data_IF_699618356829
#
_entry.id   IF_699618356829
#
_cell.length_a   1.000
_cell.length_b   1.000
_cell.length_c   1.000
_cell.angle_alpha   90.00
_cell.angle_beta   90.00
_cell.angle_gamma   90.00
#
_symmetry.space_group_name_H-M   'P 1'
#
loop_
_entity.id
_entity.type
_entity.pdbx_description
1 polymer ?
#
# COMPACT_ATOMS: atom_id res chain seq x y z
N UNK A 1 -12.97 7.48 5.36
CA UNK A 1 -11.95 8.23 5.47
C UNK A 1 -12.13 8.82 4.22
N UNK A 2 -12.19 10.09 3.85
CA UNK A 2 -12.36 10.99 2.37
C UNK A 2 -10.92 11.27 1.57
N UNK A 3 -10.02 11.73 2.59
CA UNK A 3 -8.94 12.20 2.37
C UNK A 3 -8.95 13.77 1.88
N UNK A 4 -7.82 13.95 1.42
CA UNK A 4 -7.49 15.42 0.70
C UNK A 4 -8.34 16.04 -0.73
N UNK A 5 -8.46 14.40 -1.30
CA UNK A 5 -8.33 15.01 -3.01
C UNK A 5 -10.12 14.75 -3.47
N UNK A 6 -11.10 14.30 -2.47
CA UNK A 6 -12.48 14.31 -2.77
C UNK A 6 -13.29 15.55 -3.06
N UNK A 7 -13.86 15.40 -4.18
CA UNK A 7 -14.59 17.27 -4.73
C UNK A 7 -15.57 17.13 -3.22
N UNK A 8 -15.52 19.05 -3.48
CA UNK A 8 -16.77 19.53 -2.59
C UNK A 8 -17.88 18.44 -2.23
N UNK A 9 -18.12 19.01 -3.28
CA UNK A 9 -19.97 18.11 -3.94
C UNK A 9 -19.84 16.59 -3.41
N UNK A 10 -19.30 15.65 -3.85
CA UNK A 10 -19.27 14.40 -3.56
C UNK A 10 -18.88 14.24 -1.70
N UNK A 11 -18.50 14.81 -0.98
CA UNK A 11 -17.97 15.34 0.22
C UNK A 11 -19.30 15.86 1.15
N UNK A 12 -19.93 17.08 0.51
CA UNK A 12 -21.06 16.99 1.00
C UNK A 12 -22.23 16.18 1.04
N UNK A 13 -22.22 15.30 -0.21
CA UNK A 13 -22.89 14.21 -0.09
C UNK A 13 -23.02 13.57 0.76
N UNK A 14 -21.87 12.97 0.95
CA UNK A 14 -21.32 11.81 1.81
C UNK A 14 -21.61 12.61 3.33
N UNK A 15 -21.22 13.52 3.74
CA UNK A 15 -21.35 14.23 4.83
C UNK A 15 -23.28 14.08 5.54
N UNK A 16 -24.30 14.75 4.47
CA UNK A 16 -25.69 14.58 4.25
C UNK A 16 -25.86 12.92 4.57
N UNK A 17 -25.48 12.06 4.18
CA UNK A 17 -25.90 10.43 4.12
C UNK A 17 -25.44 9.75 5.35
N UNK A 18 -24.29 10.12 5.74
CA UNK A 18 -23.57 9.86 6.98
C UNK A 18 -24.22 10.38 8.40
N UNK A 19 -24.87 11.77 8.41
CA UNK A 19 -25.49 12.32 9.21
C UNK A 19 -26.75 11.59 9.86
N UNK A 20 -27.26 10.74 9.01
CA UNK A 20 -28.57 10.19 9.89
C UNK A 20 -28.25 8.56 9.83
N UNK A 21 -26.82 8.37 10.07
CA UNK A 21 -26.00 7.32 10.18
C UNK A 21 -25.32 7.01 11.45
N UNK A 22 -25.36 6.55 13.14
CA UNK A 22 -24.79 6.73 13.89
C UNK A 22 -23.52 5.78 14.16
N UNK A 23 -24.12 4.67 13.08
CA UNK A 23 -22.89 3.57 12.89
C UNK A 23 -21.75 4.27 11.75
N UNK A 24 -22.21 5.10 11.36
CA UNK A 24 -21.37 5.97 10.58
C UNK A 24 -19.95 7.13 10.86
N UNK A 25 -18.83 7.02 10.39
CA UNK A 25 -18.39 8.39 11.30
C UNK A 25 -17.57 8.64 9.36
N UNK A 26 -18.15 9.90 9.19
CA UNK A 26 -16.60 10.25 7.82
C UNK A 26 -15.93 11.56 8.52
N UNK A 27 -14.89 10.70 8.40
CA UNK A 27 -13.61 11.50 8.48
C UNK A 27 -12.89 12.41 7.28
N UNK A 28 -12.52 13.57 7.35
CA UNK A 28 -12.04 13.73 6.37
C UNK A 28 -10.63 13.88 5.82
N UNK A 29 -9.86 14.63 6.93
CA UNK A 29 -8.58 13.65 7.03
C UNK A 29 -7.75 13.48 8.28
N UNK A 30 -7.16 12.43 8.23
CA UNK A 30 -6.41 11.69 9.24
C UNK A 30 -5.41 11.72 8.98
N UNK A 31 -4.24 12.70 10.10
CA UNK A 31 -2.77 13.08 10.14
C UNK A 31 -1.90 11.82 10.14
N UNK A 32 -2.38 10.93 11.18
CA UNK A 32 -1.92 9.68 11.60
C UNK A 32 -2.86 8.56 11.49
N UNK A 33 -2.90 7.82 9.76
CA UNK A 33 -3.65 6.89 9.88
C UNK A 33 -3.76 5.36 10.53
N UNK A 34 -2.44 5.48 11.36
CA UNK A 34 -2.12 3.80 11.73
C UNK A 34 -2.59 3.43 13.13
N UNK A 35 -3.38 4.32 14.11
CA UNK A 35 -4.32 3.73 15.13
C UNK A 35 -5.71 3.44 14.56
N UNK A 36 -6.17 3.93 13.65
CA UNK A 36 -7.32 3.81 13.16
C UNK A 36 -7.13 2.39 12.52
N UNK A 37 -6.27 1.59 11.16
CA UNK A 37 -5.82 1.12 11.10
C UNK A 37 -6.01 -0.21 12.00
N UNK A 38 -4.62 -0.19 12.76
CA UNK A 38 -4.55 -0.93 14.38
C UNK A 38 -5.89 -1.30 14.75
N UNK A 39 -6.59 -0.59 15.02
CA UNK A 39 -7.78 -1.05 15.54
C UNK A 39 -9.05 -1.92 14.91
N UNK A 40 -9.19 -1.12 13.26
CA UNK A 40 -9.77 -1.75 12.47
C UNK A 40 -9.55 -3.33 12.57
N UNK A 41 -10.86 -3.94 12.08
CA UNK A 41 -11.29 -5.26 11.93
C UNK A 41 -10.97 -5.76 10.44
N UNK A 42 -11.05 -4.66 9.93
CA UNK A 42 -11.45 -5.10 7.86
C UNK A 42 -11.36 -3.79 7.35
N UNK A 43 -10.27 -3.57 6.45
CA UNK A 43 -10.37 -2.75 5.56
C UNK A 43 -10.78 -2.66 3.80
N UNK A 44 -11.59 -1.22 3.43
CA UNK A 44 -11.59 -1.49 2.38
C UNK A 44 -10.75 -0.29 1.72
N UNK A 45 -9.80 -0.58 0.56
CA UNK A 45 -8.65 0.61 0.15
C UNK A 45 -8.83 0.75 -1.37
N UNK A 46 -7.94 1.53 -1.87
CA UNK A 46 -8.35 1.95 -3.25
C UNK A 46 -6.81 1.24 -3.29
N UNK A 47 -6.09 0.95 -2.83
CA UNK A 47 -4.43 0.21 -2.79
C UNK A 47 -3.28 0.70 -3.13
N UNK A 48 -3.36 2.27 -2.48
CA UNK A 48 -2.28 2.95 -2.51
C UNK A 48 -0.95 2.73 -1.58
N UNK A 49 -0.02 3.31 -2.09
CA UNK A 49 1.93 2.43 -1.49
C UNK A 49 1.06 2.69 0.14
N UNK A 50 1.60 3.78 0.48
CA UNK A 50 1.43 3.40 1.75
C UNK A 50 0.38 2.81 2.74
N UNK A 51 -0.82 2.84 2.02
CA UNK A 51 -2.18 2.03 2.66
C UNK A 51 -1.71 0.47 2.52
N UNK A 52 -1.62 0.01 1.86
CA UNK A 52 -0.88 -1.57 1.35
C UNK A 52 0.00 -1.93 2.21
N UNK A 53 0.94 -0.92 2.43
CA UNK A 53 2.23 -1.11 3.25
C UNK A 53 1.51 -1.15 5.04
N UNK A 54 0.75 -0.47 5.49
CA UNK A 54 -0.12 -0.84 6.54
C UNK A 54 -0.81 -1.66 6.71
N UNK A 55 -1.52 -2.06 5.48
CA UNK A 55 -2.40 -3.28 5.93
C UNK A 55 -1.65 -4.88 5.92
N UNK A 56 -0.72 -4.26 5.48
CA UNK A 56 0.27 -5.57 5.87
C UNK A 56 1.01 -5.94 6.66
N UNK A 57 1.68 -4.37 7.47
CA UNK A 57 2.83 -4.50 8.31
C UNK A 57 1.49 -4.71 9.84
N UNK A 58 0.35 -4.03 9.82
CA UNK A 58 -0.61 -4.70 10.59
C UNK A 58 -1.35 -6.14 10.45
N UNK A 59 -1.36 -6.68 9.60
CA UNK A 59 -2.00 -7.75 9.15
C UNK A 59 -3.48 -7.77 9.10
N UNK A 60 -3.93 -6.61 8.27
CA UNK A 60 -5.08 -6.87 7.85
C UNK A 60 -6.42 -7.27 7.28
N UNK A 61 -7.30 -7.36 7.70
CA UNK A 61 -8.17 -8.07 6.58
C UNK A 61 -8.19 -6.99 5.53
N UNK A 62 -8.22 -7.06 4.21
CA UNK A 62 -8.04 -6.02 3.55
C UNK A 62 -8.60 -6.14 1.86
N UNK A 63 -9.90 -5.57 1.76
CA UNK A 63 -9.92 -5.37 0.37
C UNK A 63 -9.69 -4.10 -0.61
N UNK A 64 -8.79 -4.85 -1.93
CA UNK A 64 -8.68 -3.87 -2.02
C UNK A 64 -9.58 -3.72 -3.71
N UNK A 65 -10.02 -2.35 -3.94
CA UNK A 65 -10.58 -1.91 -5.56
C UNK A 65 -9.50 -1.19 -6.14
N UNK A 66 -8.93 -1.25 -6.80
CA UNK A 66 -7.94 -0.47 -7.19
C UNK A 66 -8.34 0.36 -7.98
N UNK A 67 -7.86 1.33 -8.80
CA UNK A 67 -7.98 2.48 -9.82
C UNK A 67 -7.10 1.50 -10.77
N UNK A 68 -7.83 1.78 -11.88
CA UNK A 68 -7.24 1.11 -13.37
C UNK A 68 -7.15 2.06 -13.77
N UNK A 69 -7.10 3.47 -14.12
CA UNK A 69 -6.83 4.44 -15.12
C UNK A 69 -6.24 5.57 -14.17
N UNK A 70 -5.88 6.52 -14.83
CA UNK A 70 -5.02 6.14 -16.01
C UNK A 70 -3.68 5.62 -15.90
N UNK A 71 -3.30 5.24 -14.42
CA UNK A 71 -2.10 4.33 -13.97
C UNK A 71 -2.40 3.41 -13.28
N UNK A 72 -1.87 2.00 -13.92
CA UNK A 72 -1.59 0.91 -13.16
C UNK A 72 -1.14 0.09 -12.39
N UNK A 73 -0.61 0.52 -11.99
CA UNK A 73 0.20 -0.01 -10.30
C UNK A 73 -0.58 -0.06 -9.33
N UNK A 74 -1.60 0.33 -8.81
CA UNK A 74 -2.28 -0.42 -8.26
C UNK A 74 -3.29 -1.32 -8.36
N UNK A 75 -3.24 -1.65 -9.61
CA UNK A 75 -4.22 -3.13 -10.12
C UNK A 75 -3.50 -3.78 -9.99
N UNK A 76 -1.90 -4.06 -10.37
CA UNK A 76 -0.62 -4.48 -10.65
C UNK A 76 0.00 -5.23 -9.35
N UNK A 77 -0.69 -3.90 -8.06
CA UNK A 77 -0.44 -4.52 -6.76
C UNK A 77 -1.37 -5.15 -6.30
N UNK A 78 -2.05 -5.05 -6.21
CA UNK A 78 -3.62 -5.86 -5.93
C UNK A 78 -3.43 -7.26 -6.05
N UNK A 79 -3.81 -7.23 -7.73
CA UNK A 79 -3.48 -8.64 -7.89
C UNK A 79 -2.26 -9.59 -7.69
N UNK A 80 -0.98 -9.03 -7.65
CA UNK A 80 0.18 -9.23 -7.32
C UNK A 80 0.05 -10.26 -5.53
N UNK A 81 -0.44 -9.29 -4.90
CA UNK A 81 -0.82 -9.46 -3.39
C UNK A 81 -2.15 -10.00 -3.62
N UNK A 82 -3.51 -10.43 -3.75
CA UNK A 82 -3.71 -11.07 -3.95
C UNK A 82 -3.58 -12.87 -4.82
N UNK A 83 -2.84 -12.66 -5.49
CA UNK A 83 -2.28 -13.96 -5.67
C UNK A 83 -1.48 -14.82 -5.15
N UNK A 84 -0.84 -13.98 -4.15
CA UNK A 84 -0.04 -14.51 -2.26
C UNK A 84 -1.04 -14.70 -1.42
N UNK A 85 -2.54 -14.65 -1.25
CA UNK A 85 -3.46 -14.12 -0.74
C UNK A 85 -3.52 -13.59 0.59
N UNK A 86 -2.58 -12.47 0.55
CA UNK A 86 -2.60 -11.74 1.53
C UNK A 86 -3.55 -10.38 1.39
N UNK A 87 -4.17 -10.00 0.37
CA UNK A 87 -5.50 -9.79 0.37
C UNK A 87 -6.43 -9.98 -0.43
N UNK A 88 -7.43 -9.45 -0.86
CA UNK A 88 -8.49 -9.61 -0.98
C UNK A 88 -8.74 -8.56 -2.48
N UNK A 89 -9.24 -8.69 -3.47
CA UNK A 89 -9.24 -7.52 -4.94
C UNK A 89 -10.89 -7.98 -5.42
N UNK A 90 -11.35 -6.44 -5.42
CA UNK A 90 -12.86 -6.68 -6.53
C UNK A 90 -11.98 -5.65 -7.51
N UNK A 91 -12.36 -5.80 -8.51
CA UNK A 91 -12.12 -4.65 -9.40
C UNK A 91 -13.13 -3.77 -9.81
N UNK A 92 -12.89 -2.49 -10.34
CA UNK A 92 -14.01 -1.77 -10.06
C UNK A 92 -15.37 -1.17 -10.51
N UNK A 93 -14.87 -2.34 -11.92
CA UNK A 93 -16.21 -2.49 -13.30
C UNK A 93 -17.26 -3.53 -12.13
N UNK A 94 -16.61 -4.03 -11.37
CA UNK A 94 -17.67 -5.50 -10.02
C UNK A 94 -17.53 -4.83 -8.73
N UNK A 95 -17.50 -3.48 -8.66
CA UNK A 95 -17.56 -2.76 -7.58
C UNK A 95 -19.07 -2.45 -7.22
N UNK A 96 -19.85 -2.90 -6.58
CA UNK A 96 -21.65 -3.11 -5.97
C UNK A 96 -21.60 -3.22 -4.83
N UNK A 97 -22.94 -2.33 -4.61
CA UNK A 97 -23.12 -2.45 -2.44
C UNK A 97 -23.35 -3.70 -2.01
N UNK A 98 -23.99 -4.74 -3.04
CA UNK A 98 -24.08 -6.07 -2.48
C UNK A 98 -22.35 -6.50 -2.32
N UNK A 99 -21.54 -6.61 -3.53
CA UNK A 99 -20.18 -7.24 -3.16
C UNK A 99 -19.62 -6.56 -2.05
N UNK A 100 -19.63 -5.17 -2.01
CA UNK A 100 -19.13 -4.87 -0.58
C UNK A 100 -19.73 -5.49 0.52
N UNK A 101 -20.85 -5.50 1.12
CA UNK A 101 -21.73 -6.39 1.76
C UNK A 101 -21.69 -7.64 1.84
N UNK A 102 -21.35 -8.65 0.66
CA UNK A 102 -21.28 -9.84 1.22
C UNK A 102 -19.64 -10.00 1.35
N UNK A 103 -18.50 -9.82 1.07
CA UNK A 103 -17.15 -9.13 1.49
C UNK A 103 -17.17 -8.91 2.85
N UNK A 104 -18.01 -8.28 3.66
CA UNK A 104 -17.78 -7.57 5.13
C UNK A 104 -18.51 -8.60 5.55
N UNK A 105 -19.55 -9.62 5.61
CA UNK A 105 -20.29 -10.57 6.02
C UNK A 105 -19.73 -11.76 5.73
N UNK A 106 -18.41 -11.88 4.88
CA UNK A 106 -17.69 -13.07 4.61
C UNK A 106 -17.00 -13.68 6.27
N UNK A 107 -17.36 -14.98 6.68
CA UNK A 107 -16.17 -15.05 7.92
C UNK A 107 -15.47 -15.78 7.49
N UNK A 108 -13.80 -15.27 7.73
CA UNK A 108 -13.06 -15.64 7.35
C UNK A 108 -11.78 -15.90 8.71
N UNK A 109 -11.15 -16.57 8.18
CA UNK A 109 -10.14 -17.00 9.78
C UNK A 109 -8.76 -16.30 9.72
N UNK A 110 -7.51 -16.58 10.29
CA UNK A 110 -6.83 -15.61 10.58
C UNK A 110 -6.01 -15.34 9.40
N UNK A 111 -5.54 -14.00 9.00
CA UNK A 111 -5.07 -13.38 7.96
C UNK A 111 -3.19 -13.42 7.70
N UNK A 112 -3.23 -14.05 6.71
CA UNK A 112 -1.66 -14.60 6.85
C UNK A 112 -0.25 -13.75 7.34
N UNK A 113 0.51 -13.72 7.62
CA UNK A 113 1.75 -12.97 7.80
C UNK A 113 2.16 -12.62 6.57
N UNK A 114 2.19 -11.56 6.26
CA UNK A 114 2.83 -10.79 4.84
C UNK A 114 4.40 -11.10 4.76
N UNK A 115 5.34 -11.29 6.15
CA UNK A 115 6.26 -11.71 6.03
C UNK A 115 7.05 -13.19 5.54
N UNK A 116 6.04 -14.09 5.68
CA UNK A 116 5.98 -15.49 5.20
C UNK A 116 6.16 -15.40 3.97
N UNK A 117 5.77 -14.32 3.12
CA UNK A 117 5.85 -14.26 1.56
C UNK A 117 6.78 -13.23 1.52
N UNK A 118 7.27 -12.04 1.56
CA UNK A 118 7.75 -10.93 1.28
C UNK A 118 8.94 -10.56 2.32
N UNK A 119 9.77 -10.26 1.63
CA UNK A 119 11.11 -9.60 2.49
C UNK A 119 10.92 -8.18 2.64
N UNK A 120 10.25 -7.81 4.40
CA UNK A 120 10.55 -6.25 4.61
C UNK A 120 11.70 -5.93 4.48
N UNK A 121 12.60 -6.36 4.93
CA UNK A 121 14.25 -5.73 5.25
C UNK A 121 15.29 -5.24 4.37
N UNK A 122 14.67 -4.73 2.97
CA UNK A 122 15.17 -4.34 1.77
C UNK A 122 15.93 -3.00 2.47
N UNK A 123 15.41 -1.72 3.11
CA UNK A 123 16.40 -1.13 3.56
C UNK A 123 17.65 -1.79 4.17
N UNK A 124 17.50 -2.35 4.66
CA UNK A 124 18.61 -3.56 6.14
C UNK A 124 19.49 -3.66 5.05
N UNK A 125 19.23 -4.13 4.02
CA UNK A 125 19.91 -5.22 2.63
C UNK A 125 20.49 -4.26 1.48
N UNK A 126 19.90 -3.05 1.46
CA UNK A 126 20.47 -1.95 0.54
C UNK A 126 21.86 -1.71 0.79
N UNK A 127 23.32 -1.57 1.68
CA UNK A 127 23.92 -1.14 1.50
C UNK A 127 24.41 -2.38 0.56
N UNK A 128 24.42 -3.93 1.25
CA UNK A 128 24.73 -5.13 0.32
C UNK A 128 24.69 -5.20 -0.83
N UNK A 129 23.39 -4.99 -1.13
CA UNK A 129 23.05 -4.61 -2.55
C UNK A 129 23.73 -3.41 -3.53
N UNK A 130 23.99 -2.80 -2.65
CA UNK A 130 24.50 -1.28 -3.79
C UNK A 130 25.92 -1.75 -3.59
N UNK A 131 26.92 -2.84 -2.80
CA UNK A 131 27.88 -2.84 -2.78
C UNK A 131 28.41 -4.16 -4.20
N UNK A 132 27.21 -5.10 -4.22
CA UNK A 132 27.05 -5.88 -5.16
C UNK A 132 26.89 -5.32 -6.56
N UNK A 133 25.97 -4.31 -6.57
CA UNK A 133 25.66 -4.08 -7.98
C UNK A 133 26.86 -2.54 -8.75
N UNK A 134 27.67 -2.24 -7.54
CA UNK A 134 28.71 -1.27 -7.98
C UNK A 134 29.81 -2.27 -7.85
N UNK A 135 30.01 -3.59 -7.54
CA UNK A 135 31.28 -4.54 -7.64
C UNK A 135 31.00 -5.55 -9.21
N UNK A 136 29.35 -4.98 -9.36
CA UNK A 136 29.61 -6.33 -10.84
C UNK A 136 29.82 -6.04 -11.90
N UNK A 137 30.49 -6.43 -12.47
CA UNK A 137 31.26 -6.38 -14.01
C UNK A 137 29.80 -5.62 -14.84
N UNK A 138 30.71 -4.20 -15.35
CA UNK A 138 29.76 -4.23 -16.39
C UNK A 138 29.05 -5.08 -17.52
N UNK A 139 28.33 -4.57 -17.90
CA UNK A 139 27.43 -5.40 -19.44
C UNK A 139 28.28 -5.71 -20.16
N UNK A 140 28.92 -4.64 -20.61
CA UNK A 140 30.31 -4.58 -21.48
C UNK A 140 31.26 -5.29 -21.14
N UNK A 141 31.33 -5.61 -20.30
CA UNK A 141 33.04 -6.59 -19.94
C UNK A 141 33.68 -5.89 -18.94
N UNK A 142 33.80 -4.26 -18.84
CA UNK A 142 34.63 -2.93 -18.37
C UNK A 142 34.41 -3.17 -16.83
N UNK A 143 35.68 -3.53 -16.03
CA UNK A 143 35.58 -2.90 -14.32
C UNK A 143 35.61 -1.81 -14.25
N UNK A 144 34.75 -1.22 -13.47
CA UNK A 144 34.67 0.78 -13.09
C UNK A 144 35.38 0.28 -11.77
N UNK A 145 36.48 0.95 -11.28
CA UNK A 145 36.56 1.16 -10.12
C UNK A 145 35.76 1.89 -9.29
N UNK A 146 35.75 1.41 -8.04
CA UNK A 146 34.33 1.84 -7.07
C UNK A 146 35.54 2.71 -6.16
N UNK A 147 35.76 4.08 -6.26
CA UNK A 147 36.30 4.90 -5.30
C UNK A 147 35.56 5.21 -4.35
N UNK A 148 35.43 4.06 -3.14
CA UNK A 148 34.87 4.84 -1.96
C UNK A 148 35.68 5.22 -0.78
N UNK A 149 35.72 7.15 -1.34
CA UNK A 149 35.89 8.21 -0.70
C UNK A 149 35.61 7.79 0.96
N UNK A 150 36.10 8.10 1.84
CA UNK A 150 35.63 8.29 3.24
C UNK A 150 35.33 9.56 3.34
N UNK A 151 34.50 10.65 3.12
CA UNK A 151 34.09 11.66 4.04
C UNK A 151 34.91 12.82 4.04
N UNK A 152 35.86 13.07 2.91
CA UNK A 152 36.50 14.39 2.98
C UNK A 152 36.68 15.00 1.99
N UNK A 153 35.71 16.63 1.46
CA UNK A 153 35.95 16.71 0.17
C UNK A 153 37.42 17.49 -0.21
N UNK A 154 38.17 16.79 -0.93
CA UNK A 154 39.39 17.94 -1.65
C UNK A 154 38.70 18.18 -3.02
N UNK A 155 38.94 19.47 -2.74
CA UNK A 155 38.75 20.14 -3.72
C UNK A 155 40.40 19.97 -4.52
N UNK A 156 40.33 19.70 -5.89
CA UNK A 156 41.32 20.13 -6.83
C UNK A 156 41.43 21.70 -6.98
N UNK A 157 42.00 22.82 -6.81
CA UNK A 157 42.57 23.90 -7.72
C UNK A 157 44.25 23.76 -6.98
#
# INVERSE_FOLDING_TARGET
>A
VTGPLMEGEDRALLHAMAGHRPDIRLIEFVTDPQPLMCCAERVICMGGYNTVCEVLAFQKRALIVPRVRPRREQIIRAERLASMGLVEMLHPDDLTGDALSTWMHTSNGPVAPADAALDFNGARRLPELLVEALCAPSRDGSTRPVIVTNGKAARHV
#
